data_IF_269727166108
#
_entry.id   IF_269727166108
#
_cell.length_a   1.000
_cell.length_b   1.000
_cell.length_c   1.000
_cell.angle_alpha   90.00
_cell.angle_beta   90.00
_cell.angle_gamma   90.00
#
_symmetry.space_group_name_H-M   'P 1'
#
loop_
_entity.id
_entity.type
_entity.pdbx_description
1 polymer ?
#
# COMPACT_ATOMS: atom_id res chain seq x y z
N UNK A 1 32.36 -27.56 8.69
CA UNK A 1 31.42 -26.91 9.64
C UNK A 1 31.10 -25.50 9.38
N UNK A 2 33.04 -24.77 9.98
CA UNK A 2 32.75 -23.27 10.22
C UNK A 2 32.41 -22.71 9.27
N UNK A 3 32.44 -23.17 7.82
CA UNK A 3 32.01 -22.23 6.67
C UNK A 3 30.57 -21.88 6.62
N UNK A 4 29.98 -23.41 6.53
CA UNK A 4 28.35 -22.95 7.02
C UNK A 4 27.77 -21.85 7.77
N UNK A 5 28.39 -21.92 9.14
CA UNK A 5 28.28 -21.01 10.09
C UNK A 5 28.41 -19.90 9.91
N UNK A 6 29.21 -19.36 8.99
CA UNK A 6 30.04 -17.76 8.34
C UNK A 6 29.40 -17.70 7.66
N UNK A 7 28.49 -18.25 6.57
CA UNK A 7 27.99 -18.10 5.36
C UNK A 7 26.32 -18.03 6.37
N UNK A 8 25.60 -18.39 6.91
CA UNK A 8 24.36 -17.86 7.56
C UNK A 8 24.39 -17.02 8.77
N UNK A 9 25.51 -16.87 9.31
CA UNK A 9 25.46 -15.76 10.32
C UNK A 9 25.44 -13.91 9.06
N UNK A 10 26.42 -14.38 7.98
CA UNK A 10 26.46 -13.62 7.15
C UNK A 10 25.12 -12.87 6.45
N UNK A 11 24.23 -14.25 6.25
CA UNK A 11 22.98 -14.17 5.78
C UNK A 11 21.78 -13.10 6.86
N UNK A 12 21.82 -13.95 8.03
CA UNK A 12 21.16 -13.04 9.07
C UNK A 12 21.34 -11.30 9.56
N UNK A 13 22.84 -11.97 9.02
CA UNK A 13 23.69 -10.24 9.23
C UNK A 13 22.87 -9.01 7.86
N UNK A 14 22.65 -9.67 7.24
CA UNK A 14 22.15 -9.04 5.75
C UNK A 14 20.70 -8.81 6.35
N UNK A 15 20.04 -10.15 6.96
CA UNK A 15 18.80 -9.79 7.22
C UNK A 15 17.94 -9.08 7.94
N UNK A 16 19.08 -8.90 9.05
CA UNK A 16 18.95 -7.41 10.20
C UNK A 16 19.12 -6.42 9.92
N UNK A 17 19.71 -6.07 8.75
CA UNK A 17 20.10 -4.32 7.86
C UNK A 17 18.86 -4.44 6.94
N UNK A 18 18.02 -5.58 6.32
CA UNK A 18 16.84 -4.95 5.71
C UNK A 18 16.03 -5.06 6.21
N UNK A 19 16.06 -5.44 7.74
CA UNK A 19 14.81 -5.40 8.58
C UNK A 19 14.85 -4.01 8.89
N UNK A 20 15.72 -3.49 9.47
CA UNK A 20 16.49 -2.04 10.14
C UNK A 20 15.76 -0.82 9.08
N UNK A 21 15.93 -1.37 7.94
CA UNK A 21 15.69 -0.80 6.68
C UNK A 21 14.27 0.19 6.25
N UNK A 22 13.66 -1.72 6.45
CA UNK A 22 12.38 -1.44 5.93
C UNK A 22 11.65 -1.18 6.98
N UNK A 23 12.02 -0.94 8.11
CA UNK A 23 11.01 -0.40 9.65
C UNK A 23 11.10 1.03 9.32
N UNK A 24 12.31 1.22 9.72
CA UNK A 24 12.52 3.26 9.13
C UNK A 24 12.23 3.41 8.30
N UNK A 25 12.00 3.30 6.64
CA UNK A 25 11.16 3.92 5.86
C UNK A 25 9.26 3.57 5.94
N UNK A 26 9.08 2.39 7.06
CA UNK A 26 7.88 2.24 6.90
C UNK A 26 7.13 3.28 8.10
N UNK A 27 7.99 3.91 8.83
CA UNK A 27 7.46 4.90 10.12
C UNK A 27 7.93 6.14 9.49
N UNK A 28 8.70 6.43 8.55
CA UNK A 28 9.03 7.48 7.74
C UNK A 28 7.32 7.49 6.96
N UNK A 29 7.33 6.59 6.01
CA UNK A 29 5.85 6.36 5.17
C UNK A 29 4.53 6.71 6.03
N UNK A 30 4.65 6.24 7.30
CA UNK A 30 3.40 6.52 8.43
C UNK A 30 2.80 7.79 9.06
N UNK A 31 4.26 8.54 9.25
CA UNK A 31 4.65 10.29 9.77
C UNK A 31 3.82 10.27 8.32
N UNK A 32 4.37 10.51 6.97
CA UNK A 32 3.99 11.14 5.50
C UNK A 32 2.38 10.96 5.52
N UNK A 33 1.70 9.61 6.34
CA UNK A 33 0.60 9.43 5.83
C UNK A 33 -0.38 10.42 7.01
N UNK A 34 0.21 10.55 8.26
CA UNK A 34 -0.81 11.45 9.39
C UNK A 34 -0.20 12.41 9.06
N UNK A 35 0.79 13.27 8.45
CA UNK A 35 0.63 14.76 7.60
C UNK A 35 -0.10 14.97 7.02
N UNK A 36 -0.39 14.18 5.41
CA UNK A 36 -1.31 14.35 4.73
C UNK A 36 -2.82 14.20 5.24
N UNK A 37 -2.90 13.24 5.83
CA UNK A 37 -4.71 13.60 6.98
C UNK A 37 -4.81 14.46 8.24
N UNK A 38 -3.59 15.19 8.58
CA UNK A 38 -4.18 16.07 9.47
C UNK A 38 -3.13 17.76 9.41
N UNK A 39 -2.90 17.89 7.97
CA UNK A 39 -1.86 19.22 7.87
C UNK A 39 -2.20 19.33 6.46
N UNK A 40 -2.34 20.80 6.22
CA UNK A 40 -2.68 21.44 5.04
C UNK A 40 -1.28 21.21 4.06
N UNK A 41 -1.48 20.64 3.05
CA UNK A 41 -0.26 20.36 1.82
C UNK A 41 -0.05 21.65 0.84
N UNK A 42 1.04 22.75 0.78
CA UNK A 42 0.93 23.95 0.04
C UNK A 42 1.42 23.07 -1.75
N UNK A 43 0.42 23.81 -2.37
CA UNK A 43 1.18 23.76 -3.68
C UNK A 43 1.26 24.45 -4.45
N UNK A 44 2.91 24.15 -4.89
CA UNK A 44 3.38 25.54 -5.55
C UNK A 44 3.68 25.57 -7.36
N UNK A 45 2.87 24.14 -7.36
CA UNK A 45 3.05 23.89 -8.88
C UNK A 45 2.29 24.90 -10.16
N UNK A 46 2.96 25.71 -11.06
CA UNK A 46 2.23 26.61 -12.02
C UNK A 46 1.92 26.36 -13.20
N UNK A 47 1.76 25.09 -13.51
CA UNK A 47 1.71 24.50 -14.88
C UNK A 47 0.97 22.51 -14.45
N UNK A 48 0.05 22.65 -15.85
CA UNK A 48 -0.43 21.21 -15.61
C UNK A 48 0.22 20.30 -15.41
N UNK A 49 0.13 18.70 -14.78
CA UNK A 49 0.67 17.68 -15.16
C UNK A 49 0.24 17.02 -16.29
N UNK A 50 -0.50 17.28 -17.57
CA UNK A 50 -1.37 16.61 -18.25
C UNK A 50 -0.97 17.26 -19.71
N UNK A 51 -1.23 18.89 -20.00
CA UNK A 51 -0.44 19.05 -20.97
C UNK A 51 0.21 20.13 -20.32
N UNK A 52 1.03 20.72 -19.72
CA UNK A 52 2.34 21.49 -19.39
C UNK A 52 1.84 23.23 -19.49
N UNK A 53 0.62 22.93 -19.97
CA UNK A 53 -0.08 24.39 -20.13
C UNK A 53 0.14 25.25 -18.60
N UNK A 54 0.32 26.55 -18.23
CA UNK A 54 -0.25 27.06 -16.98
C UNK A 54 -0.93 26.69 -16.78
N UNK A 55 -1.24 26.62 -15.61
CA UNK A 55 -2.49 26.24 -14.41
C UNK A 55 -4.08 27.21 -14.78
N UNK A 56 -4.90 27.15 -15.33
CA UNK A 56 -5.88 28.39 -15.16
C UNK A 56 -7.11 28.23 -14.39
N UNK A 57 -7.63 28.69 -13.58
CA UNK A 57 -8.86 28.75 -12.80
C UNK A 57 -9.56 28.05 -13.37
N UNK A 58 -10.98 27.00 -13.40
CA UNK A 58 -10.63 26.05 -11.97
C UNK A 58 -9.45 25.16 -12.30
N UNK A 59 -8.61 25.06 -11.23
CA UNK A 59 -7.89 24.05 -10.83
C UNK A 59 -7.71 23.13 -9.72
N UNK A 60 -7.74 21.49 -10.28
CA UNK A 60 -7.57 20.78 -8.82
C UNK A 60 -6.45 20.00 -8.65
N UNK A 61 -5.62 20.06 -7.34
CA UNK A 61 -4.86 19.46 -6.75
C UNK A 61 -4.97 17.93 -6.06
N UNK A 62 -4.02 17.27 -6.62
CA UNK A 62 -4.28 16.08 -5.60
C UNK A 62 -2.96 16.28 -4.69
N UNK A 63 -3.50 15.16 -3.83
CA UNK A 63 -2.39 14.82 -2.64
C UNK A 63 -1.39 14.39 -2.89
N UNK A 64 -0.87 13.83 -3.91
CA UNK A 64 0.66 13.38 -4.67
C UNK A 64 1.01 14.10 -5.21
N UNK A 65 0.74 15.58 -5.08
CA UNK A 65 1.76 16.47 -5.71
C UNK A 65 1.30 17.29 -7.30
N UNK A 66 0.19 16.17 -7.67
CA UNK A 66 -0.04 16.31 -9.53
C UNK A 66 -1.17 17.59 -9.48
N UNK A 67 -1.18 18.76 -10.24
CA UNK A 67 -1.64 19.86 -10.18
C UNK A 67 -2.12 19.72 -12.02
N UNK A 68 -3.94 19.86 -12.07
CA UNK A 68 -4.23 19.76 -13.23
C UNK A 68 -5.39 20.67 -13.43
N UNK A 69 -5.56 21.35 -14.89
CA UNK A 69 -6.56 22.12 -15.41
C UNK A 69 -7.86 21.70 -14.95
N UNK A 70 -9.35 21.48 -14.20
CA UNK A 70 -10.28 20.80 -14.57
C UNK A 70 -10.68 20.40 -16.09
N UNK A 71 -10.50 21.22 -17.00
CA UNK A 71 -10.59 20.96 -18.75
C UNK A 71 -9.94 19.52 -18.97
N UNK A 72 -8.94 19.66 -18.36
CA UNK A 72 -7.74 18.14 -18.55
C UNK A 72 -8.54 16.70 -17.92
N UNK A 73 -9.38 16.59 -16.81
CA UNK A 73 -9.48 15.52 -15.65
C UNK A 73 -11.36 15.12 -16.51
N UNK A 74 -11.86 16.31 -16.93
CA UNK A 74 -13.10 15.79 -17.66
C UNK A 74 -14.19 15.46 -16.75
N UNK A 75 -14.66 13.96 -16.74
CA UNK A 75 -15.38 13.53 -15.86
C UNK A 75 -14.45 13.02 -14.59
N UNK A 76 -13.70 12.74 -14.34
CA UNK A 76 -12.66 12.23 -13.56
C UNK A 76 -11.77 12.87 -12.66
N UNK A 77 -12.06 13.83 -12.14
CA UNK A 77 -11.76 14.50 -11.10
C UNK A 77 -11.63 14.26 -9.64
N UNK A 78 -12.06 12.78 -9.44
CA UNK A 78 -11.81 11.95 -8.49
C UNK A 78 -10.47 11.24 -7.87
N UNK A 79 -9.54 10.89 -9.31
CA UNK A 79 -8.12 10.55 -8.90
C UNK A 79 -7.38 11.26 -10.05
N UNK A 80 -5.78 10.77 -9.54
CA UNK A 80 -5.23 11.29 -10.22
C UNK A 80 -5.02 10.33 -11.16
N UNK A 81 -4.92 11.22 -13.11
CA UNK A 81 -4.77 10.11 -14.42
C UNK A 81 -3.26 9.78 -14.56
N UNK A 82 -2.15 10.12 -13.83
CA UNK A 82 -1.27 9.79 -13.52
C UNK A 82 -0.61 8.39 -12.49
N UNK A 83 -1.09 8.54 -11.28
CA UNK A 83 -1.07 7.63 -10.30
C UNK A 83 -2.09 6.88 -9.96
N UNK A 84 -3.29 6.95 -10.34
CA UNK A 84 -4.41 6.57 -9.90
C UNK A 84 -4.67 5.13 -10.47
N UNK A 85 -4.13 4.79 -12.00
CA UNK A 85 -3.63 3.42 -12.35
C UNK A 85 -2.83 2.54 -11.08
N UNK A 86 -1.65 2.85 -10.94
CA UNK A 86 -0.99 1.88 -9.88
C UNK A 86 -1.56 1.89 -8.42
N UNK A 87 -2.28 3.25 -8.23
CA UNK A 87 -2.96 2.94 -6.88
C UNK A 87 -4.12 2.05 -6.72
N UNK A 88 -5.04 1.84 -8.04
CA UNK A 88 -6.62 0.72 -8.09
C UNK A 88 -5.41 -0.68 -8.23
N UNK A 89 -4.49 -0.67 -8.96
CA UNK A 89 -3.59 -2.15 -8.88
C UNK A 89 -3.22 -2.46 -7.42
N UNK A 90 -2.42 -1.75 -6.56
CA UNK A 90 -2.22 -1.99 -5.12
C UNK A 90 -3.47 -2.20 -4.71
N UNK A 91 -4.52 -1.15 -4.32
CA UNK A 91 -5.68 -1.45 -3.81
C UNK A 91 -6.52 -2.98 -4.42
N UNK A 92 -6.33 -3.72 -5.31
CA UNK A 92 -6.72 -4.98 -5.86
C UNK A 92 -5.99 -6.40 -5.54
N UNK A 93 -4.62 -5.43 -5.49
CA UNK A 93 -3.72 -6.45 -4.69
C UNK A 93 -4.01 -6.99 -3.17
N UNK A 94 -4.38 -5.75 -2.66
CA UNK A 94 -4.46 -5.55 -0.68
C UNK A 94 -6.24 -6.16 -0.81
N UNK A 95 -7.40 -5.89 -2.09
CA UNK A 95 -8.21 -6.90 -1.32
C UNK A 95 -8.43 -7.81 -1.97
N UNK A 96 -7.31 -8.94 -2.77
CA UNK A 96 -7.51 -10.34 -3.25
C UNK A 96 -6.63 -11.03 -1.84
N UNK A 97 -5.82 -10.14 -1.41
CA UNK A 97 -5.15 -10.94 -0.35
C UNK A 97 -5.88 -11.01 1.40
N UNK A 98 -6.88 -9.84 1.19
CA UNK A 98 -7.41 -9.86 2.27
C UNK A 98 -8.48 -10.81 1.94
N UNK A 99 -9.24 -11.06 0.87
CA UNK A 99 -10.74 -11.98 0.57
C UNK A 99 -9.93 -13.80 0.61
N UNK A 100 -8.46 -13.65 0.44
CA UNK A 100 -8.06 -15.23 0.37
C UNK A 100 -7.41 -15.07 2.11
N UNK A 101 -7.34 -14.34 2.59
CA UNK A 101 -7.07 -14.55 4.04
C UNK A 101 -8.78 -15.15 4.74
N UNK A 102 -9.79 -14.64 4.69
CA UNK A 102 -11.17 -14.85 5.06
C UNK A 102 -11.48 -16.55 4.55
N UNK A 103 -10.87 -17.55 3.68
CA UNK A 103 -10.48 -18.28 3.11
C UNK A 103 -10.06 -19.48 3.84
N UNK A 104 -9.83 -19.70 5.64
CA UNK A 104 -8.82 -20.56 5.75
C UNK A 104 -9.46 -22.32 5.61
N UNK A 105 -10.44 -22.51 5.17
CA UNK A 105 -10.75 -24.37 4.56
C UNK A 105 -9.70 -24.30 3.36
N UNK A 106 -9.84 -23.24 2.83
CA UNK A 106 -8.57 -23.34 1.17
C UNK A 106 -7.76 -23.36 1.58
N UNK A 107 -7.15 -22.94 2.22
CA UNK A 107 -5.73 -23.28 2.45
C UNK A 107 -5.27 -24.81 3.40
N UNK A 108 -6.17 -25.37 3.96
CA UNK A 108 -6.07 -26.36 4.99
C UNK A 108 -6.73 -27.42 3.81
N UNK A 109 -7.54 -27.68 2.73
CA UNK A 109 -7.94 -28.17 1.24
C UNK A 109 -6.29 -27.93 0.36
N UNK A 110 -6.08 -26.79 -0.04
CA UNK A 110 -4.06 -26.70 -0.29
C UNK A 110 -2.97 -27.69 0.51
N UNK A 111 -2.76 -27.39 1.81
CA UNK A 111 -2.29 -28.02 2.45
C UNK A 111 -1.66 -29.46 2.65
N UNK A 112 -3.57 -29.93 2.40
CA UNK A 112 -3.54 -31.71 2.19
C UNK A 112 -3.04 -31.95 1.22
N UNK A 113 -2.91 -31.17 0.20
CA UNK A 113 -2.69 -31.68 -1.17
C UNK A 113 -1.41 -31.92 -1.71
N UNK A 114 -0.62 -30.51 -0.69
CA UNK A 114 0.50 -30.05 -1.28
C UNK A 114 1.23 -31.06 -0.89
N UNK A 115 2.91 -31.45 -1.89
CA UNK A 115 4.17 -32.13 -1.85
C UNK A 115 4.58 -31.14 -1.02
N UNK A 116 5.00 -29.54 -0.73
CA UNK A 116 5.93 -29.02 0.40
C UNK A 116 4.71 -28.25 0.91
N UNK A 117 4.26 -28.80 2.03
CA UNK A 117 3.48 -28.19 3.43
C UNK A 117 4.14 -26.65 3.73
N UNK A 118 5.37 -26.31 3.71
CA UNK A 118 6.11 -25.45 4.25
C UNK A 118 6.06 -24.18 3.63
N UNK A 119 5.94 -24.43 2.39
CA UNK A 119 5.56 -23.24 1.02
C UNK A 119 4.85 -23.18 1.12
N UNK A 120 3.35 -23.77 0.78
CA UNK A 120 1.72 -23.53 1.52
C UNK A 120 1.85 -22.62 2.29
N UNK A 121 2.23 -22.61 3.45
CA UNK A 121 2.27 -22.03 4.94
C UNK A 121 3.11 -20.98 4.99
N UNK A 122 3.99 -20.47 4.05
CA UNK A 122 4.60 -19.69 4.01
C UNK A 122 4.34 -18.25 2.81
N UNK A 123 3.47 -18.83 2.24
CA UNK A 123 3.14 -17.96 0.70
C UNK A 123 1.53 -17.29 1.37
N UNK A 124 0.36 -18.18 2.31
CA UNK A 124 -0.69 -17.70 2.76
C UNK A 124 -0.26 -16.86 4.16
N UNK A 125 0.71 -17.01 4.87
CA UNK A 125 1.35 -16.16 5.87
C UNK A 125 1.60 -15.02 5.43
N UNK A 126 2.38 -14.76 4.21
CA UNK A 126 2.80 -13.67 3.34
C UNK A 126 1.60 -12.92 3.10
N UNK A 127 0.05 -13.59 2.49
CA UNK A 127 -0.92 -13.16 2.38
C UNK A 127 -1.92 -12.33 3.41
N UNK A 128 -1.06 -12.60 4.58
CA UNK A 128 -1.80 -12.22 5.66
C UNK A 128 -2.97 -13.28 6.48
N UNK A 129 -3.11 -14.00 6.01
CA UNK A 129 -4.19 -15.35 6.60
C UNK A 129 -3.98 -15.22 7.80
N UNK A 130 -2.82 -15.34 8.33
CA UNK A 130 -2.01 -15.63 9.69
C UNK A 130 -2.29 -14.00 10.48
N UNK A 131 -2.35 -12.99 9.87
CA UNK A 131 -2.58 -11.57 10.66
C UNK A 131 -3.46 -11.34 11.15
N UNK A 132 -5.13 -12.27 10.44
CA UNK A 132 -6.36 -11.77 11.47
C UNK A 132 -6.51 -12.05 12.70
N UNK A 133 -5.37 -11.64 13.67
CA UNK A 133 -5.97 -11.48 15.19
C UNK A 133 -7.13 -10.44 15.10
N UNK A 134 -8.32 -10.62 15.96
CA UNK A 134 -9.72 -9.92 15.77
C UNK A 134 -9.07 -8.84 16.22
N UNK A 135 -8.20 -7.91 16.74
CA UNK A 135 -7.30 -6.59 16.76
C UNK A 135 -6.79 -5.72 15.48
N UNK A 136 -6.35 -7.02 14.66
CA UNK A 136 -5.98 -6.94 13.65
C UNK A 136 -6.94 -6.51 12.13
N UNK A 137 -7.71 -7.20 12.28
CA UNK A 137 -9.00 -7.22 11.52
C UNK A 137 -9.97 -6.19 11.92
N UNK A 138 -9.98 -5.50 13.16
CA UNK A 138 -10.57 -4.21 14.08
C UNK A 138 -9.70 -2.88 13.26
N UNK A 139 -8.72 -3.43 13.31
CA UNK A 139 -7.89 -1.81 12.64
C UNK A 139 -8.03 -1.92 11.07
N UNK A 140 -8.21 -3.15 10.32
CA UNK A 140 -8.44 -2.75 9.09
C UNK A 140 -9.71 -2.23 8.21
N UNK A 141 -10.48 -2.78 9.76
CA UNK A 141 -11.98 -1.73 9.30
C UNK A 141 -12.25 -0.36 9.27
N UNK A 142 -11.46 -0.30 10.45
CA UNK A 142 -11.21 1.11 10.77
C UNK A 142 -11.17 2.09 10.29
N UNK A 143 -9.47 1.73 8.92
CA UNK A 143 -9.00 2.40 8.31
C UNK A 143 -10.20 2.72 6.57
N UNK A 144 -10.87 2.03 7.41
CA UNK A 144 -12.23 1.87 5.38
C UNK A 144 -13.15 2.88 6.01
N UNK A 145 -13.71 3.16 7.26
CA UNK A 145 -14.58 3.40 7.87
C UNK A 145 -14.44 5.45 7.47
N UNK A 146 -13.00 5.55 7.15
CA UNK A 146 -12.89 7.26 7.65
C UNK A 146 -12.78 7.73 6.54
N UNK A 147 -13.64 7.65 5.01
CA UNK A 147 -13.48 8.75 4.16
C UNK A 147 -14.93 9.46 4.48
N UNK A 148 -15.31 10.53 4.65
CA UNK A 148 -16.48 11.29 4.78
C UNK A 148 -16.59 11.81 2.96
N UNK A 149 -17.22 12.00 2.60
CA UNK A 149 -17.45 12.14 1.47
C UNK A 149 -17.47 13.78 1.81
N UNK A 150 -16.19 14.68 1.39
CA UNK A 150 -16.21 15.86 1.58
C UNK A 150 -16.90 16.16 0.11
N UNK A 151 -18.11 16.63 0.17
CA UNK A 151 -19.49 17.14 -0.47
C UNK A 151 -18.33 18.86 -0.15
N UNK A 152 -17.74 19.20 -1.08
CA UNK A 152 -17.89 20.87 -1.68
C UNK A 152 -17.40 21.28 -3.03
#
# INVERSE_FOLDING_TARGET
MERALQRDTAAVARDREAVSRLAAETAALREEVTKLRTQPRLFQNSRCSASGAPLELPVVHFLCGHSFNLRQLGENDRECPLCGPDQRRVAEIRHSMQAASMQPERFFAELRQATDGFSVVAEHFGRGLMNVTPAAAAAGAAAAVGQPALLL
#
